data_IF_937355819184
#
_entry.id   IF_937355819184
#
_cell.length_a   1.000
_cell.length_b   1.000
_cell.length_c   1.000
_cell.angle_alpha   90.00
_cell.angle_beta   90.00
_cell.angle_gamma   90.00
#
_symmetry.space_group_name_H-M   'P 1'
#
loop_
_entity.id
_entity.type
_entity.pdbx_description
1 polymer ?
#
# COMPACT_ATOMS: atom_id res chain seq x y z
N UNK A 1 -38.86 34.70 -11.10
CA UNK A 1 -38.16 33.85 -12.44
C UNK A 1 -36.87 33.53 -11.70
N UNK A 2 -35.73 35.05 -11.70
CA UNK A 2 -34.18 35.24 -11.53
C UNK A 2 -34.33 35.02 -10.03
N UNK A 3 -34.90 34.53 -9.38
CA UNK A 3 -34.59 34.10 -7.70
C UNK A 3 -34.45 31.97 -7.94
N UNK A 4 -35.45 31.80 -8.95
CA UNK A 4 -35.14 30.61 -8.89
C UNK A 4 -34.14 29.94 -9.94
N UNK A 5 -33.59 30.64 -10.81
CA UNK A 5 -32.71 30.33 -11.82
C UNK A 5 -31.31 30.30 -11.06
N UNK A 6 -31.21 31.70 -10.02
CA UNK A 6 -30.11 31.77 -9.25
C UNK A 6 -29.87 30.58 -8.02
N UNK A 7 -30.81 29.78 -8.00
CA UNK A 7 -30.79 28.34 -6.81
C UNK A 7 -30.45 27.28 -7.64
N UNK A 8 -30.92 27.78 -8.55
CA UNK A 8 -30.34 26.46 -9.87
C UNK A 8 -28.89 26.41 -10.32
N UNK A 9 -28.82 27.26 -10.26
CA UNK A 9 -27.58 27.38 -10.48
C UNK A 9 -26.26 27.32 -9.67
N UNK A 10 -26.67 27.84 -8.72
CA UNK A 10 -26.02 27.55 -7.16
C UNK A 10 -25.94 25.97 -6.84
N UNK A 11 -26.93 24.61 -7.11
CA UNK A 11 -26.95 23.86 -6.79
C UNK A 11 -26.06 23.35 -7.63
N UNK A 12 -26.26 23.32 -9.17
CA UNK A 12 -25.44 22.77 -9.77
C UNK A 12 -23.94 22.79 -10.18
N UNK A 13 -23.47 23.75 -9.35
CA UNK A 13 -22.22 24.74 -9.14
C UNK A 13 -21.32 23.51 -7.89
N UNK A 14 -21.89 23.50 -6.66
CA UNK A 14 -22.12 22.41 -5.34
C UNK A 14 -21.83 20.97 -6.04
N UNK A 15 -22.73 20.33 -6.65
CA UNK A 15 -22.80 19.53 -7.32
C UNK A 15 -21.52 18.91 -8.21
N UNK A 16 -20.62 20.23 -9.10
CA UNK A 16 -19.77 20.05 -10.18
C UNK A 16 -18.68 20.29 -9.24
N UNK A 17 -18.14 20.94 -7.67
CA UNK A 17 -17.37 21.04 -7.00
C UNK A 17 -17.42 19.53 -6.06
N UNK A 18 -18.31 18.98 -6.22
CA UNK A 18 -18.53 17.91 -4.80
C UNK A 18 -17.25 16.53 -6.19
N UNK A 19 -17.65 16.66 -7.14
CA UNK A 19 -16.93 15.44 -7.97
C UNK A 19 -15.39 15.45 -8.43
N UNK A 20 -14.80 15.99 -7.55
CA UNK A 20 -13.71 16.01 -7.89
C UNK A 20 -12.75 16.23 -6.11
N UNK A 21 -13.67 16.32 -5.27
CA UNK A 21 -12.93 15.88 -3.69
C UNK A 21 -12.46 14.56 -3.79
N UNK A 22 -11.89 13.91 -4.88
CA UNK A 22 -10.67 13.03 -4.11
C UNK A 22 -10.54 13.30 -2.91
N UNK A 23 -10.95 12.42 -1.54
CA UNK A 23 -10.83 12.74 -0.04
C UNK A 23 -9.13 12.54 -0.48
N UNK A 24 -8.54 13.88 0.09
CA UNK A 24 -7.22 13.97 0.63
C UNK A 24 -7.67 13.28 2.22
N UNK A 25 -7.75 12.21 2.14
CA UNK A 25 -7.68 10.86 3.15
C UNK A 25 -6.37 11.59 3.76
N UNK A 26 -6.20 12.48 5.11
CA UNK A 26 -5.15 12.50 6.07
C UNK A 26 -4.54 10.82 5.44
N UNK A 27 -3.21 10.70 5.32
CA UNK A 27 -2.80 9.85 4.99
C UNK A 27 -2.80 9.02 6.42
N UNK A 28 -3.19 8.63 6.71
CA UNK A 28 -3.57 7.32 7.65
C UNK A 28 -2.19 6.55 7.55
N UNK A 29 -1.09 6.58 7.15
CA UNK A 29 0.10 5.58 7.33
C UNK A 29 -0.78 4.91 8.18
N UNK A 30 -1.14 3.64 8.16
CA UNK A 30 -0.62 3.07 9.10
C UNK A 30 0.15 2.90 10.07
N UNK A 31 -0.04 3.01 11.00
CA UNK A 31 1.51 2.41 11.59
C UNK A 31 1.44 1.11 11.73
N UNK A 32 2.55 0.32 10.71
CA UNK A 32 3.08 -1.18 10.51
C UNK A 32 3.69 -1.32 11.70
N UNK A 33 3.34 -1.85 12.68
CA UNK A 33 3.67 -2.13 13.83
C UNK A 33 3.43 -3.44 14.02
N UNK A 34 4.63 -4.13 13.83
CA UNK A 34 4.88 -6.05 13.62
C UNK A 34 4.73 -6.66 15.30
N UNK A 35 4.26 -7.12 15.48
CA UNK A 35 3.77 -7.66 16.93
C UNK A 35 5.20 -8.36 17.30
N UNK A 36 6.27 -9.09 16.84
CA UNK A 36 7.24 -9.30 16.53
C UNK A 36 8.76 -8.75 16.54
N UNK A 37 8.47 -7.24 16.12
CA UNK A 37 9.37 -6.52 15.87
C UNK A 37 9.59 -5.26 17.01
N UNK A 38 10.65 -5.20 17.93
CA UNK A 38 10.78 -3.87 18.70
C UNK A 38 11.67 -2.73 18.16
N UNK A 39 11.64 -1.71 18.20
CA UNK A 39 12.87 -0.60 18.23
C UNK A 39 14.41 -0.86 18.54
N UNK A 40 14.11 -2.10 19.29
CA UNK A 40 15.86 -2.17 20.37
C UNK A 40 16.33 -3.84 18.87
N UNK A 41 15.66 -4.16 18.21
CA UNK A 41 15.77 -4.40 16.83
C UNK A 41 16.97 -4.33 15.77
N UNK A 42 18.29 -4.86 15.72
CA UNK A 42 19.13 -3.98 14.92
C UNK A 42 18.71 -3.68 13.71
N UNK A 43 17.71 -4.21 12.93
CA UNK A 43 17.18 -4.54 11.87
C UNK A 43 16.02 -3.57 11.48
N UNK A 44 15.41 -2.70 12.45
CA UNK A 44 14.05 -2.14 12.81
C UNK A 44 14.19 -1.25 11.81
N UNK A 45 14.78 -0.07 12.25
CA UNK A 45 14.64 1.16 10.88
C UNK A 45 14.95 0.85 9.50
N UNK A 46 15.42 -0.31 9.26
CA UNK A 46 15.91 -1.05 7.64
C UNK A 46 14.40 -1.56 7.17
N UNK A 47 13.78 -2.40 8.32
CA UNK A 47 12.41 -3.06 8.11
C UNK A 47 11.20 -1.89 7.87
N UNK A 48 11.36 -0.66 8.96
CA UNK A 48 10.55 0.32 9.01
C UNK A 48 10.42 1.14 7.94
N UNK A 49 11.72 1.41 7.11
CA UNK A 49 12.17 1.95 6.06
C UNK A 49 11.04 1.54 4.70
N UNK A 50 11.49 -0.08 4.52
CA UNK A 50 11.07 -0.70 3.39
C UNK A 50 9.71 -0.74 3.35
N UNK A 51 8.98 -1.12 4.90
CA UNK A 51 7.56 -1.16 5.05
C UNK A 51 6.93 0.37 4.55
N UNK A 52 7.50 1.39 4.90
CA UNK A 52 7.37 2.89 4.29
C UNK A 52 7.13 2.74 2.92
N UNK A 53 8.04 2.17 2.08
CA UNK A 53 8.19 2.58 0.52
C UNK A 53 7.43 0.56 0.03
N UNK A 54 6.86 -0.10 0.74
CA UNK A 54 5.40 -0.42 0.20
C UNK A 54 6.06 -2.15 -0.09
N UNK A 55 7.81 -1.72 0.28
CA UNK A 55 8.75 -3.11 -0.21
C UNK A 55 8.12 -4.53 0.63
N UNK A 56 8.28 -4.11 1.81
CA UNK A 56 7.83 -5.33 2.78
C UNK A 56 6.37 -5.02 3.03
N UNK A 57 6.03 -5.62 3.32
CA UNK A 57 4.25 -6.68 3.97
C UNK A 57 4.23 -7.94 4.28
N UNK A 58 4.38 -7.26 5.98
CA UNK A 58 3.93 -8.37 6.64
C UNK A 58 3.22 -10.00 6.82
N UNK A 59 3.25 -10.42 7.25
CA UNK A 59 1.84 -11.91 7.37
C UNK A 59 0.61 -10.94 8.45
N UNK A 60 -0.28 -11.72 7.97
CA UNK A 60 -1.93 -11.72 7.91
C UNK A 60 -2.03 -11.38 9.38
N UNK A 61 -1.05 -12.54 10.22
CA UNK A 61 -1.24 -12.17 11.86
C UNK A 61 -0.21 -11.22 12.30
N UNK A 62 -0.09 -10.30 11.54
CA UNK A 62 0.88 -9.18 11.90
C UNK A 62 2.15 -9.24 12.80
N UNK A 63 2.68 -10.00 12.35
CA UNK A 63 4.06 -10.19 11.99
C UNK A 63 4.79 -9.98 11.21
N UNK A 64 6.29 -9.94 11.46
CA UNK A 64 7.15 -9.86 10.14
C UNK A 64 8.35 -10.65 10.05
N UNK A 65 8.68 -11.69 11.62
CA UNK A 65 9.29 -12.56 11.42
C UNK A 65 10.95 -12.46 11.58
N UNK A 66 11.26 -11.64 11.83
CA UNK A 66 13.27 -10.97 11.98
C UNK A 66 13.72 -12.06 11.94
N UNK A 67 14.12 -13.32 12.68
CA UNK A 67 14.55 -13.95 12.79
C UNK A 67 14.74 -15.23 11.77
N UNK A 68 13.38 -15.33 11.19
CA UNK A 68 13.10 -16.59 10.30
C UNK A 68 13.68 -17.00 9.12
N UNK A 69 14.29 -17.42 8.53
CA UNK A 69 14.92 -17.98 7.08
C UNK A 69 13.65 -17.88 5.94
N UNK A 70 14.41 -17.13 5.03
CA UNK A 70 13.99 -16.46 3.81
C UNK A 70 13.52 -17.25 2.96
N UNK A 71 12.62 -17.41 2.28
CA UNK A 71 12.39 -18.46 1.14
C UNK A 71 12.89 -17.84 -0.19
N UNK A 72 13.31 -18.75 -1.28
CA UNK A 72 13.69 -18.17 -2.53
C UNK A 72 12.27 -16.94 -3.30
N UNK A 73 11.39 -17.41 -2.94
CA UNK A 73 9.93 -16.85 -3.41
C UNK A 73 9.99 -15.73 -2.57
N UNK A 74 9.52 -15.71 -1.62
CA UNK A 74 9.80 -14.12 -0.66
C UNK A 74 11.23 -13.03 -1.20
N UNK A 75 12.10 -13.77 -1.25
CA UNK A 75 13.51 -12.57 -1.51
C UNK A 75 13.05 -12.09 -2.81
N UNK A 76 12.45 -13.05 -3.93
CA UNK A 76 12.61 -12.46 -5.11
C UNK A 76 11.41 -11.59 -5.53
N UNK A 77 10.31 -11.96 -4.48
CA UNK A 77 9.20 -10.91 -4.38
C UNK A 77 9.55 -9.26 -3.80
N UNK A 78 10.35 -9.54 -2.59
CA UNK A 78 10.87 -8.28 -2.00
C UNK A 78 11.51 -7.45 -3.66
N UNK A 79 12.53 -8.20 -4.39
CA UNK A 79 13.57 -7.33 -5.40
C UNK A 79 12.04 -6.94 -6.21
N UNK A 80 11.19 -7.81 -6.51
CA UNK A 80 10.63 -7.07 -7.86
C UNK A 80 9.55 -5.80 -7.29
N UNK A 81 9.55 -5.81 -5.99
CA UNK A 81 8.72 -4.81 -5.40
C UNK A 81 9.25 -3.11 -5.65
N UNK A 82 11.22 -3.75 -5.06
CA UNK A 82 11.87 -2.30 -5.13
C UNK A 82 12.15 -1.84 -6.28
N UNK A 83 12.29 -3.18 -7.11
CA UNK A 83 12.47 -2.80 -8.63
C UNK A 83 10.82 -2.33 -9.75
N UNK A 84 9.64 -2.44 -9.17
CA UNK A 84 8.73 -1.93 -9.38
C UNK A 84 8.28 -2.56 -10.33
N UNK A 85 8.71 -4.29 -10.39
CA UNK A 85 8.36 -5.08 -11.88
C UNK A 85 6.62 -5.77 -11.19
N UNK A 86 5.76 -5.53 -12.62
CA UNK A 86 5.18 -5.80 -12.66
C UNK A 86 4.52 -7.56 -12.25
N UNK A 87 3.74 -8.35 -12.00
CA UNK A 87 3.76 -9.71 -12.46
C UNK A 87 3.29 -9.81 -13.78
N UNK A 88 3.78 -11.06 -14.12
CA UNK A 88 3.73 -11.36 -15.36
C UNK A 88 3.08 -12.47 -15.50
N UNK A 89 1.68 -11.89 -16.44
CA UNK A 89 0.38 -12.89 -16.08
C UNK A 89 0.75 -13.77 -17.19
N UNK A 90 1.69 -14.51 -17.35
CA UNK A 90 1.69 -15.72 -18.24
C UNK A 90 2.21 -16.82 -17.70
N UNK A 91 1.45 -17.82 -17.74
CA UNK A 91 1.78 -19.31 -17.25
C UNK A 91 3.28 -19.30 -17.47
N UNK A 92 3.60 -20.02 -16.19
CA UNK A 92 5.14 -20.59 -16.21
C UNK A 92 5.48 -21.40 -17.14
N UNK A 93 6.65 -21.49 -17.55
CA UNK A 93 7.58 -22.29 -18.52
C UNK A 93 7.99 -23.30 -17.67
N UNK A 94 8.50 -23.33 -15.97
CA UNK A 94 9.07 -23.72 -15.65
C UNK A 94 8.41 -25.06 -14.13
N UNK A 95 8.24 -26.12 -14.45
CA UNK A 95 7.50 -27.55 -13.43
C UNK A 95 7.14 -26.96 -12.03
N UNK A 96 7.86 -26.52 -11.37
CA UNK A 96 8.68 -26.25 -10.06
C UNK A 96 8.03 -24.87 -10.14
N UNK A 97 7.05 -24.14 -10.61
CA UNK A 97 6.19 -22.71 -10.31
C UNK A 97 5.14 -23.23 -10.40
N UNK A 98 4.17 -23.25 -9.48
CA UNK A 98 2.93 -23.35 -9.15
C UNK A 98 2.35 -22.21 -9.41
#
# INVERSE_FOLDING_TARGET
>A
MKKIMRYITLLIIIALLSTHYDAFAADETPAIVFSDLDETHWAYEGIYKLVYEGIIVGYPDGTFRPNAEITRAEFVTLICRMLGLEPINSPSKFKDVD
#
